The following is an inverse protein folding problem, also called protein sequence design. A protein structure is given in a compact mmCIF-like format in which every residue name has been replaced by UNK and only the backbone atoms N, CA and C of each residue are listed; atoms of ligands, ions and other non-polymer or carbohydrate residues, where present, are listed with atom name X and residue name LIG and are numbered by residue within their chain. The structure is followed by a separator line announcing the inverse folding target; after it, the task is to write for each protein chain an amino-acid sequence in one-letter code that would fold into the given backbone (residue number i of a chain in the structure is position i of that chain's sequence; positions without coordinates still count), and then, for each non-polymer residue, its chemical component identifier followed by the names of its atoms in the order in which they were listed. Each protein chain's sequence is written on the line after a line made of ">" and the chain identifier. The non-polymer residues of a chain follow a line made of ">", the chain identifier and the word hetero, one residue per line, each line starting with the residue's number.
data_IF_481902917026
#
_entry.id   IF_481902917026
#
_cell.length_a   1.000
_cell.length_b   1.000
_cell.length_c   1.000
_cell.angle_alpha   90.00
_cell.angle_beta   90.00
_cell.angle_gamma   90.00
#
_symmetry.space_group_name_H-M   'P 1'
#
loop_
_entity.id
_entity.type
_entity.pdbx_description
1 polymer ?
#
# COMPACT_ATOMS: atom_id res chain seq x y z
N UNK A 1 13.93 7.25 15.84
CA UNK A 1 12.92 6.21 16.27
C UNK A 1 13.21 4.83 15.65
N UNK A 2 12.82 3.84 15.92
CA UNK A 2 12.74 2.45 14.83
C UNK A 2 11.86 2.54 13.91
N UNK A 3 12.06 2.08 12.61
CA UNK A 3 10.89 1.69 11.69
C UNK A 3 10.03 0.84 12.14
N UNK A 4 8.41 1.38 12.48
CA UNK A 4 7.67 0.51 12.80
C UNK A 4 6.41 0.69 11.62
N UNK A 5 6.06 -0.86 11.53
CA UNK A 5 4.68 -1.04 10.41
C UNK A 5 3.60 -1.33 11.42
N UNK A 6 2.43 -1.04 11.45
CA UNK A 6 1.26 -1.22 11.78
C UNK A 6 -0.27 -1.38 11.06
N UNK A 7 -0.78 -2.70 10.62
CA UNK A 7 -1.86 -2.77 10.26
C UNK A 7 -3.22 -3.06 10.79
N UNK A 8 -4.54 -2.32 10.63
CA UNK A 8 -5.41 -2.13 10.96
C UNK A 8 -6.30 -2.41 10.28
N UNK A 9 -7.54 -3.53 9.81
CA UNK A 9 -8.39 -3.97 9.25
C UNK A 9 -9.29 -2.61 10.00
N UNK A 10 -9.84 -1.91 9.17
CA UNK A 10 -10.96 -0.60 10.27
C UNK A 10 -12.22 -1.32 10.15
N UNK A 11 -12.43 -1.75 8.66
CA UNK A 11 -14.21 -1.97 8.94
C UNK A 11 -14.47 -3.04 7.02
N UNK A 12 -15.28 -3.62 6.96
CA UNK A 12 -15.89 -4.21 5.63
C UNK A 12 -16.72 -2.99 5.13
N UNK A 13 -16.14 -2.43 4.28
CA UNK A 13 -17.03 -1.34 3.35
C UNK A 13 -17.88 -1.51 2.65
N UNK A 14 -18.99 -1.37 3.06
CA UNK A 14 -20.56 -1.64 2.73
C UNK A 14 -21.54 0.09 2.88
N UNK A 15 -21.08 0.71 1.56
CA UNK A 15 -21.37 2.04 1.03
C UNK A 15 -22.48 1.16 -0.01
N UNK A 16 -23.63 2.26 0.05
CA UNK A 16 -24.64 1.85 -1.39
C UNK A 16 -24.05 1.52 -2.12
N UNK A 17 -24.07 0.02 -2.58
CA UNK A 17 -23.90 -0.80 -3.71
C UNK A 17 -22.35 -0.58 -4.13
N UNK A 18 -21.62 -1.02 -3.04
CA UNK A 18 -20.48 -1.73 -3.23
C UNK A 18 -19.65 -2.76 -1.91
N UNK A 19 -19.12 -3.49 -2.10
CA UNK A 19 -18.09 -4.15 -0.94
C UNK A 19 -16.57 -3.67 -1.22
N UNK A 20 -16.14 -3.65 -0.15
CA UNK A 20 -14.86 -3.44 -0.13
C UNK A 20 -13.92 -3.33 1.11
N UNK A 21 -12.86 -3.03 1.60
CA UNK A 21 -12.13 -2.39 2.88
C UNK A 21 -11.99 -1.54 3.15
N UNK A 22 -12.16 -0.67 4.31
CA UNK A 22 -10.84 0.25 4.58
C UNK A 22 -9.66 -0.53 5.58
N UNK A 23 -9.14 0.26 5.33
CA UNK A 23 -7.63 -0.27 6.45
C UNK A 23 -6.39 0.74 6.47
N UNK A 24 -6.17 1.02 7.46
CA UNK A 24 -4.83 1.69 7.77
C UNK A 24 -3.87 1.12 8.03
N UNK A 25 -3.07 1.77 7.48
CA UNK A 25 -1.31 1.60 7.04
C UNK A 25 -0.54 2.35 8.33
N UNK A 26 0.44 2.48 9.51
CA UNK A 26 1.20 3.21 9.81
C UNK A 26 2.70 2.88 9.68
N UNK A 27 3.39 3.75 9.44
CA UNK A 27 4.96 3.82 9.02
C UNK A 27 5.57 4.96 10.04
N UNK A 28 6.48 4.67 10.40
CA UNK A 28 7.18 5.47 11.27
C UNK A 28 8.79 5.65 10.77
N UNK A 29 8.75 6.90 10.61
CA UNK A 29 10.69 7.12 9.89
C UNK A 29 11.37 7.92 10.51
N UNK A 30 12.96 7.21 10.86
CA UNK A 30 13.91 8.15 11.70
C UNK A 30 14.14 9.06 10.26
N UNK A 31 14.48 8.75 9.44
CA UNK A 31 14.75 10.27 8.82
C UNK A 31 14.08 10.43 7.44
N UNK A 32 12.86 10.98 7.57
CA UNK A 32 11.51 11.37 6.76
C UNK A 32 12.57 12.07 5.64
N UNK A 33 13.42 12.64 5.37
CA UNK A 33 14.20 13.54 4.16
C UNK A 33 14.95 12.35 3.50
N UNK A 34 14.58 12.35 1.91
CA UNK A 34 14.99 11.40 1.48
C UNK A 34 14.56 9.93 1.25
N UNK A 35 13.41 9.44 2.12
CA UNK A 35 12.76 8.42 2.41
C UNK A 35 12.02 7.95 1.18
N UNK A 36 11.76 7.11 0.72
CA UNK A 36 11.08 6.24 -0.36
C UNK A 36 10.14 5.45 0.17
N UNK A 37 8.77 5.67 -0.75
CA UNK A 37 7.44 4.96 -0.58
C UNK A 37 7.18 4.38 -1.79
N UNK A 38 7.06 2.89 -2.01
CA UNK A 38 6.71 2.28 -3.03
C UNK A 38 4.85 1.46 -2.80
N UNK A 39 3.96 2.12 -3.70
CA UNK A 39 2.80 1.45 -3.02
C UNK A 39 2.18 0.60 -4.03
N UNK A 40 2.89 -0.83 -4.53
CA UNK A 40 2.57 -1.19 -5.36
C UNK A 40 1.75 -2.35 -5.41
N UNK A 41 0.55 -2.40 -6.53
CA UNK A 41 -0.59 -3.09 -6.61
C UNK A 41 -0.76 -4.36 -7.83
N UNK A 42 -1.45 -5.38 -7.94
CA UNK A 42 -1.88 -5.95 -8.77
C UNK A 42 -3.32 -6.41 -8.92
N UNK A 43 -3.82 -6.77 -9.71
CA UNK A 43 -5.35 -6.27 -9.36
C UNK A 43 -5.46 -7.70 -11.09
N UNK A 44 -6.52 -8.49 -10.93
CA UNK A 44 -7.18 -9.37 -12.04
C UNK A 44 -7.96 -8.08 -12.76
N UNK A 45 -8.51 -7.48 -11.62
CA UNK A 45 -9.40 -5.87 -12.10
C UNK A 45 -9.28 -4.88 -11.76
N UNK A 46 -8.58 -3.80 -12.73
CA UNK A 46 -8.30 -2.31 -12.55
C UNK A 46 -9.64 -1.95 -11.90
N UNK A 47 -9.26 -0.74 -10.90
CA UNK A 47 -10.44 -0.07 -10.22
C UNK A 47 -9.62 1.92 -10.42
N UNK A 48 -8.42 1.68 -10.96
CA UNK A 48 -8.17 3.20 -11.45
C UNK A 48 -7.70 3.18 -12.93
N UNK A 49 -7.72 3.96 -13.59
CA UNK A 49 -7.30 3.93 -14.82
C UNK A 49 -5.87 3.92 -15.49
N UNK A 50 -4.93 3.90 -14.41
CA UNK A 50 -3.44 3.68 -14.37
C UNK A 50 -3.40 2.20 -14.16
N UNK A 51 -4.08 1.96 -12.95
CA UNK A 51 -3.75 -0.23 -13.08
C UNK A 51 -3.98 -0.72 -14.38
N UNK A 52 -3.05 -1.37 -14.76
CA UNK A 52 -2.91 -2.76 -15.76
C UNK A 52 -3.45 -3.66 -15.08
N UNK A 53 -4.12 -4.56 -15.71
CA UNK A 53 -4.76 -5.58 -15.35
C UNK A 53 -3.61 -6.71 -15.09
N UNK A 54 -3.44 -7.04 -14.40
CA UNK A 54 -2.67 -8.99 -13.99
C UNK A 54 -1.04 -8.12 -14.05
N UNK A 55 -0.80 -6.90 -13.88
CA UNK A 55 0.39 -6.33 -13.50
C UNK A 55 0.52 -5.84 -12.44
N UNK A 56 2.28 -5.49 -11.92
CA UNK A 56 1.87 -4.94 -10.45
C UNK A 56 2.38 -3.38 -11.14
N UNK A 57 1.73 -2.35 -10.32
CA UNK A 57 1.82 -0.77 -10.68
C UNK A 57 2.14 -0.13 -9.53
N UNK A 58 3.10 0.48 -9.38
CA UNK A 58 3.70 1.32 -8.63
C UNK A 58 2.13 2.55 -8.75
N UNK A 59 1.29 2.69 -7.13
CA UNK A 59 0.43 3.69 -7.50
C UNK A 59 0.84 4.99 -6.97
N UNK A 60 1.19 4.76 -5.45
CA UNK A 60 1.82 5.95 -5.35
C UNK A 60 2.35 6.98 -6.64
N UNK A 61 3.39 6.29 -7.16
CA UNK A 61 4.19 6.68 -8.82
C UNK A 61 3.09 7.15 -9.71
N UNK A 62 2.16 6.54 -9.81
CA UNK A 62 1.12 6.71 -10.99
C UNK A 62 0.05 7.63 -10.33
N UNK A 63 -0.72 7.64 -9.23
CA UNK A 63 -1.68 7.85 -9.04
C UNK A 63 -1.74 8.84 -8.14
N UNK A 64 -0.30 8.80 -7.02
CA UNK A 64 0.02 9.45 -5.98
C UNK A 64 -0.65 10.96 -4.94
N UNK A 65 -0.50 11.69 -6.38
CA UNK A 65 -1.25 13.74 -6.19
C UNK A 65 -2.79 12.96 -6.18
N UNK A 66 -3.34 12.21 -6.78
CA UNK A 66 -4.56 11.74 -7.19
C UNK A 66 -5.24 11.09 -6.08
N UNK A 67 -4.73 10.02 -5.57
CA UNK A 67 -5.45 8.78 -4.84
C UNK A 67 -5.20 9.83 -2.86
N UNK A 68 -6.73 9.89 -2.24
CA UNK A 68 -6.22 10.78 -0.93
C UNK A 68 -5.53 9.50 -0.20
N UNK A 69 -5.47 8.18 -0.16
CA UNK A 69 -4.56 7.65 0.86
C UNK A 69 -2.65 7.95 0.62
N UNK A 70 -2.21 8.95 -0.26
CA UNK A 70 -0.77 9.61 -0.33
C UNK A 70 -0.73 10.82 0.31
N UNK A 71 -2.15 11.72 0.22
CA UNK A 71 -1.84 12.96 1.09
C UNK A 71 -1.06 13.12 2.40
N UNK A 72 -0.74 12.16 2.89
CA UNK A 72 0.25 12.47 4.23
C UNK A 72 1.17 12.33 4.25
N UNK A 73 1.46 11.14 2.79
CA UNK A 73 3.44 11.82 2.35
C UNK A 73 3.79 12.73 1.76
N UNK A 74 2.76 13.63 0.91
CA UNK A 74 2.89 14.70 0.18
C UNK A 74 2.84 15.36 0.89
N UNK A 75 2.21 15.71 1.98
CA UNK A 75 2.11 16.84 2.71
C UNK A 75 3.69 16.84 3.83
N UNK A 76 4.08 15.66 3.86
CA UNK A 76 5.42 15.64 4.78
C UNK A 76 6.66 15.33 3.99
N UNK A 77 6.44 16.19 2.90
CA UNK A 77 7.60 15.79 1.46
C UNK A 77 8.96 16.75 2.21
N UNK A 78 8.77 17.72 2.76
CA UNK A 78 10.20 18.67 3.18
C UNK A 78 10.03 18.12 5.14
N UNK A 79 9.23 17.60 5.64
CA UNK A 79 9.91 17.41 6.65
C UNK A 79 11.16 16.66 6.88
N UNK A 80 12.21 16.89 7.64
CA UNK A 80 13.12 16.09 8.15
C UNK A 80 13.56 15.36 9.41
N UNK A 81 13.95 14.59 9.24
CA UNK A 81 14.00 14.08 10.84
C UNK A 81 12.73 12.90 11.12
N UNK A 82 12.37 12.31 12.13
CA UNK A 82 11.73 11.24 12.77
C UNK A 82 10.12 11.71 12.09
N UNK A 83 9.27 10.71 11.62
CA UNK A 83 8.00 11.41 11.32
C UNK A 83 6.99 9.80 11.58
N UNK A 84 5.79 10.07 12.06
CA UNK A 84 4.82 9.00 11.66
C UNK A 84 3.91 9.22 10.75
N UNK A 85 2.84 8.31 10.22
CA UNK A 85 2.61 7.94 8.90
C UNK A 85 1.52 7.99 8.62
N UNK A 86 0.21 7.94 9.14
CA UNK A 86 -0.84 7.26 8.64
C UNK A 86 -1.37 7.15 7.28
N UNK A 87 -1.52 6.13 6.92
CA UNK A 87 -2.06 5.86 5.51
C UNK A 87 -3.49 5.19 5.57
N UNK A 88 -4.53 5.94 5.12
CA UNK A 88 -5.87 5.25 5.47
C UNK A 88 -6.44 5.14 3.78
N UNK A 89 -6.24 3.83 3.26
CA UNK A 89 -6.84 3.05 2.11
C UNK A 89 -8.61 2.24 2.06
N UNK A 90 -9.17 3.09 1.18
CA UNK A 90 -10.60 3.01 0.81
C UNK A 90 -10.12 2.06 -0.50
N UNK A 91 -10.28 0.51 -0.49
CA UNK A 91 -10.72 -0.02 -2.16
C UNK A 91 -11.98 -1.16 -2.21
N UNK A 92 -12.91 -0.94 -3.25
CA UNK A 92 -13.77 -2.36 -3.16
C UNK A 92 -14.48 -1.84 -4.72
N UNK A 93 -15.04 -3.01 -4.54
CA UNK A 93 -15.90 -3.08 -5.71
C UNK A 93 -17.33 -3.03 -5.96
N UNK A 94 -18.18 -2.52 -7.28
CA UNK A 94 -19.35 -2.36 -7.04
C UNK A 94 -20.11 -3.75 -7.01
N UNK A 95 -21.15 -4.03 -6.55
CA UNK A 95 -22.26 -4.65 -6.10
C UNK A 95 -22.70 -4.96 -7.29
N UNK A 96 -22.72 -6.49 -8.27
CA UNK A 96 -23.41 -6.37 -9.45
C UNK A 96 -23.60 -7.88 -9.24
N UNK A 97 -24.02 -8.97 -10.08
CA UNK A 97 -24.14 -10.30 -10.43
C UNK A 97 -23.07 -10.72 -10.50
N UNK A 98 -22.23 -11.73 -10.11
CA UNK A 98 -20.88 -12.15 -10.32
C UNK A 98 -19.96 -11.59 -10.24
N UNK A 99 -19.84 -10.23 -9.76
CA UNK A 99 -18.98 -9.48 -9.67
C UNK A 99 -17.65 -9.91 -8.67
N UNK A 100 -16.49 -10.01 -9.21
CA UNK A 100 -15.26 -10.65 -8.20
C UNK A 100 -14.05 -9.53 -8.50
N UNK A 101 -13.16 -9.95 -7.74
CA UNK A 101 -11.61 -9.29 -7.68
C UNK A 101 -10.97 -10.03 -6.89
N UNK A 102 -9.40 -10.14 -7.58
CA UNK A 102 -8.39 -10.13 -6.57
C UNK A 102 -7.58 -9.09 -6.48
N UNK A 103 -7.08 -8.42 -5.58
CA UNK A 103 -6.53 -7.55 -5.50
C UNK A 103 -5.08 -7.74 -4.49
N UNK A 104 -3.50 -7.46 -4.64
CA UNK A 104 -2.33 -8.30 -3.57
C UNK A 104 -1.66 -6.38 -3.57
N UNK A 105 -1.72 -6.49 -2.78
CA UNK A 105 -0.66 -5.06 -2.24
C UNK A 105 1.01 -5.28 -1.51
N UNK A 106 1.67 -4.73 -1.70
CA UNK A 106 3.12 -5.19 -1.26
C UNK A 106 3.75 -3.40 -1.03
N UNK A 107 3.37 -2.67 0.54
CA UNK A 107 3.62 -1.40 0.47
C UNK A 107 4.89 -1.73 1.45
N UNK A 108 6.03 -0.86 0.41
CA UNK A 108 7.71 -0.97 0.45
C UNK A 108 7.72 0.71 0.73
N UNK A 109 8.60 0.42 2.21
CA UNK A 109 8.71 1.68 2.84
C UNK A 109 10.48 1.92 3.13
N UNK A 110 11.16 2.88 2.59
CA UNK A 110 12.85 3.14 2.81
C UNK A 110 12.99 4.22 3.35
N UNK A 111 13.72 4.09 4.58
CA UNK A 111 13.92 5.12 5.37
C UNK A 111 15.07 6.41 4.60
N UNK A 112 15.02 7.27 4.95
CA UNK A 112 16.01 8.61 4.57
C UNK A 112 17.45 7.51 5.03
N UNK A 113 18.41 8.38 4.56
CA UNK A 113 20.07 8.01 4.89
C UNK A 113 19.98 8.42 6.22
N UNK A 114 21.12 8.10 6.81
CA UNK A 114 21.73 8.39 8.16
C UNK A 114 22.15 9.88 8.26
N UNK A 115 21.90 10.86 9.06
CA UNK A 115 22.79 11.96 8.58
C UNK A 115 24.11 12.04 9.44
N UNK A 116 23.87 11.14 10.26
CA UNK A 116 25.01 10.86 11.29
C UNK A 116 26.46 10.04 10.47
N UNK A 117 25.90 8.99 9.26
CA UNK A 117 26.49 7.87 8.65
C UNK A 117 26.26 8.22 7.60
N UNK A 118 26.73 9.50 6.64
CA UNK A 118 26.54 9.81 5.00
C UNK A 118 26.91 8.78 4.34
N UNK A 119 27.94 7.97 4.56
CA UNK A 119 28.84 6.78 3.79
C UNK A 119 27.77 5.53 4.01
N UNK A 120 26.90 5.41 4.51
CA UNK A 120 25.79 4.17 4.84
C UNK A 120 25.13 4.20 3.58
N UNK A 121 25.36 3.60 2.39
CA UNK A 121 24.59 3.31 1.56
C UNK A 121 23.41 2.52 1.77
N UNK A 122 23.49 1.56 3.09
CA UNK A 122 22.41 0.55 3.45
C UNK A 122 21.15 0.94 3.64
N UNK A 123 19.91 1.15 3.25
CA UNK A 123 18.72 1.75 4.36
C UNK A 123 18.31 0.64 4.95
N UNK A 124 17.25 1.18 6.21
CA UNK A 124 16.18 0.66 6.99
C UNK A 124 15.11 0.39 5.54
N UNK A 125 14.83 -0.62 5.91
CA UNK A 125 13.20 -0.51 5.30
C UNK A 125 12.23 -1.44 6.46
N UNK A 126 11.05 -1.45 5.46
CA UNK A 126 9.65 -2.22 6.16
C UNK A 126 8.79 -2.73 4.77
N UNK A 127 8.39 -3.67 4.89
CA UNK A 127 7.38 -4.18 3.88
C UNK A 127 5.98 -5.11 4.48
N UNK A 128 4.63 -4.49 3.88
CA UNK A 128 3.75 -5.10 4.24
C UNK A 128 3.49 -5.93 2.88
N UNK A 129 3.04 -6.69 2.65
CA UNK A 129 2.01 -7.60 2.04
C UNK A 129 0.69 -8.13 2.15
N UNK A 130 -0.01 -8.27 1.39
CA UNK A 130 -1.77 -8.08 1.84
C UNK A 130 -2.44 -8.53 0.32
N UNK A 131 -3.67 -9.14 0.89
CA UNK A 131 -4.25 -9.57 -0.47
C UNK A 131 -5.59 -9.29 0.10
N UNK A 132 -6.47 -9.17 -1.00
CA UNK A 132 -8.33 -8.84 -1.18
C UNK A 132 -8.54 -9.74 -2.18
N UNK A 133 -9.94 -10.68 -1.40
CA UNK A 133 -11.14 -11.49 -2.08
C UNK A 133 -12.23 -10.65 -2.33
N UNK A 134 -12.68 -10.35 -3.68
CA UNK A 134 -14.52 -9.57 -3.20
C UNK A 134 -14.74 -10.39 -4.22
N UNK A 135 -16.19 -11.26 -3.59
CA UNK A 135 -17.17 -11.80 -4.69
C UNK A 135 -18.19 -11.26 -4.13
N UNK A 136 -19.44 -11.49 -5.21
CA UNK A 136 -20.94 -11.47 -5.20
C UNK A 136 -21.47 -12.57 -6.51
N UNK A 137 -22.68 -13.07 -5.52
CA UNK A 137 -23.82 -14.42 -6.37
C UNK A 137 -24.12 -13.28 -7.46
N UNK A 138 -25.20 -14.31 -7.77
CA UNK A 138 -25.66 -14.45 -9.32
C UNK A 138 -26.86 -12.96 -8.61
N UNK A 139 -27.36 -12.49 -7.76
CA UNK A 139 -28.00 -11.55 -7.42
C UNK A 139 -27.33 -10.40 -6.57
N UNK A 140 -26.08 -10.26 -6.84
CA UNK A 140 -25.04 -9.07 -6.36
C UNK A 140 -25.29 -9.06 -4.84
N UNK A 141 -25.49 -10.24 -4.08
CA UNK A 141 -24.92 -10.54 -2.48
C UNK A 141 -23.35 -10.55 -2.74
N UNK A 142 -22.85 -10.18 -1.46
CA UNK A 142 -21.54 -10.32 -1.36
C UNK A 142 -21.24 -11.76 -0.78
N UNK A 143 -20.36 -12.58 -1.07
CA UNK A 143 -19.88 -13.97 -1.26
C UNK A 143 -18.75 -13.87 -0.46
N UNK A 144 -18.16 -13.72 -1.03
CA UNK A 144 -16.53 -13.31 -0.36
C UNK A 144 -16.45 -11.83 -0.29
N UNK A 145 -15.61 -11.79 0.85
CA UNK A 145 -14.91 -10.59 1.67
C UNK A 145 -14.24 -10.25 2.41
N UNK A 146 -12.90 -10.61 1.79
CA UNK A 146 -11.58 -11.06 2.97
C UNK A 146 -10.65 -10.04 2.88
N UNK A 147 -9.53 -9.72 3.60
CA UNK A 147 -8.85 -9.14 3.31
C UNK A 147 -7.68 -9.49 4.45
N UNK A 148 -6.45 -9.85 4.09
CA UNK A 148 -5.74 -10.62 4.51
C UNK A 148 -4.13 -9.94 4.92
N UNK A 149 -3.40 -10.36 5.54
CA UNK A 149 -1.88 -9.99 6.17
C UNK A 149 -1.24 -10.80 5.39
N UNK A 150 -0.59 -10.65 4.20
CA UNK A 150 0.26 -12.07 3.61
C UNK A 150 1.64 -12.38 4.57
N UNK A 151 2.04 -11.10 4.63
CA UNK A 151 3.67 -11.03 5.14
C UNK A 151 3.67 -9.76 5.97
N UNK A 152 4.89 -9.39 6.72
CA UNK A 152 5.39 -8.33 6.92
C UNK A 152 6.55 -8.55 7.47
N UNK A 153 8.04 -8.10 7.33
CA UNK A 153 8.95 -8.07 7.15
C UNK A 153 9.64 -6.44 7.31
N UNK A 154 10.80 -6.47 8.05
CA UNK A 154 11.95 -5.26 8.22
C UNK A 154 13.30 -5.41 7.71
N UNK A 155 14.51 -4.57 7.39
CA UNK A 155 15.54 -4.90 7.32
C UNK A 155 16.44 -4.21 7.03
N UNK A 156 17.46 -3.85 6.85
CA UNK A 156 18.60 -2.99 6.29
C UNK A 156 19.11 -3.55 4.82
N UNK A 157 19.96 -2.61 4.03
CA UNK A 157 19.90 -3.03 2.96
C UNK A 157 18.91 -3.01 1.96
N UNK A 158 19.02 -4.01 0.52
CA UNK A 158 17.96 -4.15 -0.17
C UNK A 158 16.86 -4.69 0.28
N UNK A 159 16.00 -4.36 -0.22
CA UNK A 159 14.71 -4.73 0.23
C UNK A 159 14.21 -5.45 -0.96
N UNK A 160 13.27 -6.73 -0.59
CA UNK A 160 12.66 -7.12 -1.54
C UNK A 160 11.03 -6.71 -2.18
N UNK A 161 11.32 -7.02 -3.55
CA UNK A 161 10.30 -6.17 -4.55
C UNK A 161 9.29 -7.63 -5.17
N UNK A 162 8.14 -7.75 -5.30
CA UNK A 162 7.48 -8.59 -6.12
C UNK A 162 7.75 -9.06 -7.33
N UNK A 163 7.64 -10.19 -7.29
CA UNK A 163 8.38 -10.62 -8.64
C UNK A 163 8.11 -10.27 -10.38
N UNK A 164 8.91 -10.07 -10.97
CA UNK A 164 8.59 -9.18 -11.99
C UNK A 164 8.09 -7.43 -11.70
N UNK A 165 8.44 -6.92 -10.82
CA UNK A 165 8.75 -5.77 -10.70
C UNK A 165 10.02 -5.04 -10.52
N UNK A 166 10.48 -3.71 -11.37
CA UNK A 166 11.38 -3.50 -11.46
C UNK A 166 11.21 -1.79 -10.85
N UNK A 167 11.98 -1.69 -9.46
CA UNK A 167 11.71 -0.42 -9.01
C UNK A 167 12.34 1.05 -9.81
N UNK A 168 11.25 2.10 -10.13
CA UNK A 168 12.10 3.05 -10.50
C UNK A 168 13.06 3.24 -9.84
N UNK A 169 14.18 4.41 -10.31
CA UNK A 169 16.02 4.12 -10.11
C UNK A 169 15.46 5.84 -8.92
#
# INVERSE_FOLDING_TARGET
>A
MPFQFHFENLHALHEEGRIGHEFRLRLAFAHREGARLHWIERSDRPYDEDMLAGRWVDMHAVAGARLATFLPWLETSAASGAVELDFVHRVGLRRRPLAQRRLEWWVLALDGPDPDDPDDEERDWALWCGEQRLQCDGAGIAIAHDLEEVERRHGRGRPPYPPGFAPPD
#
